data_IF_314378129624
#
_entry.id   IF_314378129624
#
_cell.length_a   1.000
_cell.length_b   1.000
_cell.length_c   1.000
_cell.angle_alpha   90.00
_cell.angle_beta   90.00
_cell.angle_gamma   90.00
#
_symmetry.space_group_name_H-M   'P 1'
#
loop_
_entity.id
_entity.type
_entity.pdbx_description
1 polymer ?
#
# COMPACT_ATOMS: atom_id res chain seq x y z
N UNK A 1 14.33 42.60 -50.40
CA UNK A 1 13.63 40.76 -50.02
C UNK A 1 13.93 40.35 -49.41
N UNK A 2 13.75 40.09 -47.90
CA UNK A 2 13.90 39.51 -46.44
C UNK A 2 13.11 38.24 -46.34
N UNK A 3 13.50 37.43 -46.96
CA UNK A 3 12.95 35.54 -46.71
C UNK A 3 13.42 35.21 -45.03
N UNK A 4 12.27 35.32 -44.79
CA UNK A 4 11.89 35.33 -43.48
C UNK A 4 11.74 33.14 -43.66
N UNK A 5 12.88 32.52 -42.16
CA UNK A 5 13.01 31.40 -42.57
C UNK A 5 12.16 31.20 -41.42
N UNK A 6 11.00 30.33 -41.15
CA UNK A 6 10.54 29.55 -40.20
C UNK A 6 11.49 28.23 -39.50
N UNK A 7 11.55 28.61 -38.40
CA UNK A 7 12.17 27.20 -37.59
C UNK A 7 11.25 26.13 -37.60
N UNK A 8 11.49 24.91 -37.78
CA UNK A 8 11.13 23.42 -38.03
C UNK A 8 11.04 23.46 -36.98
N UNK A 9 10.28 22.77 -36.02
CA UNK A 9 9.59 22.11 -34.65
C UNK A 9 10.47 20.83 -34.93
N UNK A 10 11.88 19.94 -34.18
CA UNK A 10 11.46 19.01 -34.35
C UNK A 10 10.77 18.34 -33.44
N UNK A 11 9.82 17.39 -34.15
CA UNK A 11 8.94 16.74 -33.14
C UNK A 11 9.81 15.47 -32.42
N UNK A 12 10.14 15.65 -31.03
CA UNK A 12 10.29 14.49 -30.55
C UNK A 12 9.47 13.52 -30.60
N UNK A 13 10.36 12.25 -31.05
CA UNK A 13 9.82 10.84 -31.58
C UNK A 13 9.50 10.29 -29.92
N UNK A 14 8.55 10.22 -29.58
CA UNK A 14 8.01 9.37 -28.16
C UNK A 14 8.50 7.75 -28.30
N UNK A 15 9.95 7.65 -27.09
CA UNK A 15 9.81 6.55 -27.27
C UNK A 15 9.40 5.29 -26.95
N UNK A 16 9.32 4.24 -27.56
CA UNK A 16 8.25 3.29 -27.12
C UNK A 16 8.52 2.74 -25.82
N UNK A 17 7.03 2.91 -24.93
CA UNK A 17 6.96 2.71 -24.15
C UNK A 17 7.30 1.17 -23.93
N UNK A 18 8.40 1.10 -23.19
CA UNK A 18 8.75 -0.81 -22.67
C UNK A 18 7.30 -1.36 -21.64
N UNK A 19 6.54 -2.28 -22.32
CA UNK A 19 5.32 -2.50 -20.70
C UNK A 19 6.06 -2.40 -19.84
N UNK A 20 6.12 -1.74 -18.38
CA UNK A 20 6.55 -2.21 -16.85
C UNK A 20 6.49 -3.56 -16.77
N UNK A 21 7.21 -4.24 -16.19
CA UNK A 21 7.40 -5.47 -16.22
C UNK A 21 6.10 -5.84 -14.99
N UNK A 22 6.60 -4.67 -13.67
CA UNK A 22 5.69 -4.97 -12.41
C UNK A 22 3.77 -4.88 -12.90
N UNK A 23 3.41 -4.06 -14.11
CA UNK A 23 2.36 -4.28 -14.50
C UNK A 23 1.87 -5.56 -15.06
N UNK A 24 0.52 -5.94 -14.64
CA UNK A 24 -0.13 -6.53 -14.69
C UNK A 24 -0.54 -6.47 -16.28
N UNK A 25 -0.79 -7.19 -17.38
CA UNK A 25 -1.03 -7.51 -18.48
C UNK A 25 -2.72 -7.73 -18.36
N UNK A 26 -3.60 -6.42 -19.10
CA UNK A 26 -5.16 -6.66 -18.14
C UNK A 26 -5.78 -7.86 -19.43
N UNK A 27 -5.51 -8.33 -20.12
CA UNK A 27 -6.03 -9.60 -20.69
C UNK A 27 -5.73 -10.62 -20.27
N UNK A 28 -4.72 -10.63 -19.63
CA UNK A 28 -4.48 -12.17 -18.76
C UNK A 28 -4.41 -12.32 -17.38
N UNK A 29 -5.39 -14.12 -17.35
CA UNK A 29 -5.29 -14.65 -16.41
C UNK A 29 -4.19 -14.08 -15.25
N UNK A 30 -4.00 -13.74 -13.90
CA UNK A 30 -3.08 -13.88 -12.93
C UNK A 30 -3.52 -14.78 -11.83
N UNK A 31 -2.62 -15.18 -10.83
CA UNK A 31 -2.50 -15.76 -9.77
C UNK A 31 -3.77 -14.87 -8.97
N UNK A 32 -2.74 -13.57 -8.56
CA UNK A 32 -3.34 -12.38 -7.60
C UNK A 32 -4.56 -12.23 -7.80
N UNK A 33 -5.45 -12.72 -9.28
CA UNK A 33 -6.45 -12.69 -9.05
C UNK A 33 -7.32 -13.16 -9.42
N UNK A 34 -7.21 -14.79 -8.39
CA UNK A 34 -7.64 -15.78 -8.24
C UNK A 34 -7.84 -16.73 -9.87
N UNK A 35 -7.00 -16.47 -10.61
CA UNK A 35 -7.31 -16.72 -12.07
C UNK A 35 -8.18 -15.93 -13.11
N UNK A 36 -8.46 -15.00 -13.01
CA UNK A 36 -9.28 -13.94 -13.08
C UNK A 36 -8.04 -12.89 -14.31
N UNK A 37 -8.62 -12.45 -15.48
CA UNK A 37 -7.69 -11.36 -16.03
C UNK A 37 -8.00 -9.73 -15.20
N UNK A 38 -7.12 -8.46 -15.18
CA UNK A 38 -7.92 -7.95 -14.31
C UNK A 38 -9.03 -7.08 -15.19
N UNK A 39 -9.52 -7.51 -16.32
CA UNK A 39 -10.55 -6.74 -16.84
C UNK A 39 -11.96 -7.92 -16.56
N UNK A 40 -11.31 -8.98 -16.19
CA UNK A 40 -12.37 -9.80 -15.92
C UNK A 40 -12.92 -8.96 -14.46
N UNK A 41 -11.87 -9.09 -13.65
CA UNK A 41 -11.82 -8.67 -12.51
C UNK A 41 -12.77 -7.11 -12.36
N UNK A 42 -12.49 -6.03 -13.01
CA UNK A 42 -12.95 -4.87 -13.23
C UNK A 42 -14.52 -5.33 -13.23
N UNK A 43 -14.79 -6.28 -14.24
CA UNK A 43 -16.41 -6.47 -14.92
C UNK A 43 -17.30 -7.37 -13.76
N UNK A 44 -16.56 -8.04 -13.09
CA UNK A 44 -17.49 -9.13 -12.08
C UNK A 44 -17.36 -8.76 -10.97
N UNK A 45 -16.05 -8.34 -10.12
CA UNK A 45 -15.65 -7.92 -9.15
C UNK A 45 -16.13 -6.56 -8.17
N UNK A 46 -15.37 -5.37 -9.15
CA UNK A 46 -14.92 -4.19 -8.68
C UNK A 46 -16.15 -3.27 -8.07
N UNK A 47 -16.48 -2.86 -6.77
CA UNK A 47 -17.38 -2.31 -6.89
C UNK A 47 -18.93 -3.25 -6.86
N UNK A 48 -18.23 -4.46 -6.99
CA UNK A 48 -19.72 -5.39 -6.95
C UNK A 48 -19.69 -6.53 -5.73
N UNK A 49 -18.61 -6.99 -5.81
CA UNK A 49 -18.40 -8.41 -4.70
C UNK A 49 -17.38 -8.49 -4.72
N UNK A 50 -17.03 -8.68 -2.99
CA UNK A 50 -15.56 -9.10 -2.63
C UNK A 50 -15.29 -10.11 -3.68
N UNK A 51 -13.56 -10.74 -3.62
CA UNK A 51 -13.12 -11.71 -3.86
C UNK A 51 -12.29 -12.01 -3.09
N UNK A 52 -12.26 -13.23 -2.27
CA UNK A 52 -10.94 -13.60 -1.84
C UNK A 52 -10.18 -14.73 -2.60
N UNK A 53 -9.09 -14.68 -2.89
CA UNK A 53 -8.08 -15.35 -3.24
C UNK A 53 -6.81 -16.12 -2.02
N UNK A 54 -6.83 -17.08 -2.16
CA UNK A 54 -6.03 -17.76 -1.20
C UNK A 54 -4.31 -18.03 -1.98
N UNK A 55 -3.30 -17.55 -1.17
CA UNK A 55 -2.27 -17.67 -1.54
C UNK A 55 -2.05 -16.91 -2.69
N UNK A 56 -2.43 -15.92 -3.11
CA UNK A 56 -2.66 -15.07 -4.25
C UNK A 56 -1.55 -14.74 -4.69
N UNK A 57 -0.20 -14.34 -3.85
CA UNK A 57 1.16 -13.78 -3.63
C UNK A 57 1.67 -15.20 -3.15
N UNK A 58 2.08 -15.91 -4.09
CA UNK A 58 3.67 -17.08 -2.85
C UNK A 58 4.74 -16.31 -3.02
N UNK A 59 5.32 -16.32 -1.78
CA UNK A 59 7.05 -15.81 -1.71
C UNK A 59 6.93 -14.74 -1.22
N UNK A 60 5.83 -13.87 -1.09
CA UNK A 60 5.33 -12.55 -0.75
C UNK A 60 6.01 -12.12 0.46
N UNK A 61 7.01 -11.17 0.52
CA UNK A 61 7.51 -10.52 2.18
C UNK A 61 7.33 -9.22 1.95
N UNK A 62 7.40 -8.84 2.88
CA UNK A 62 7.13 -7.57 3.76
C UNK A 62 8.21 -6.66 3.63
N UNK A 63 7.76 -5.45 2.69
CA UNK A 63 8.87 -4.51 1.80
C UNK A 63 9.88 -3.94 3.08
N UNK A 64 9.66 -3.85 4.51
CA UNK A 64 10.30 -3.49 5.45
C UNK A 64 10.43 -4.75 6.14
N UNK A 65 11.06 -4.80 7.54
CA UNK A 65 10.86 -5.63 8.29
C UNK A 65 10.90 -5.28 9.61
N UNK A 66 10.70 -5.71 10.89
CA UNK A 66 9.90 -4.64 12.10
C UNK A 66 10.56 -3.66 12.68
N UNK A 67 12.19 -3.70 12.66
CA UNK A 67 12.78 -2.40 12.89
C UNK A 67 12.73 -1.38 11.59
N UNK A 68 13.07 -1.64 10.47
CA UNK A 68 12.41 -0.78 9.80
C UNK A 68 10.96 0.33 9.73
N UNK A 69 10.10 -0.79 10.12
CA UNK A 69 8.30 -0.38 10.12
C UNK A 69 8.89 0.78 11.37
N UNK A 70 9.52 0.54 12.62
CA UNK A 70 9.56 0.68 13.81
C UNK A 70 10.79 2.57 13.21
N UNK A 71 11.48 2.48 12.70
CA UNK A 71 11.79 3.48 12.31
C UNK A 71 11.48 4.75 11.19
N UNK A 72 10.57 3.84 10.61
CA UNK A 72 9.89 4.89 9.81
C UNK A 72 8.91 5.82 10.68
N UNK A 73 8.00 4.97 11.30
CA UNK A 73 7.17 5.16 12.51
C UNK A 73 7.84 6.46 13.33
N UNK A 74 8.79 6.46 13.54
CA UNK A 74 9.36 7.64 15.00
C UNK A 74 9.68 8.55 13.67
N UNK A 75 10.00 8.75 12.62
CA UNK A 75 9.89 10.07 11.74
C UNK A 75 9.18 11.08 11.87
N UNK A 76 9.17 12.01 11.96
CA UNK A 76 7.56 13.02 11.31
C UNK A 76 7.76 13.49 10.24
N UNK A 77 8.59 13.07 9.23
CA UNK A 77 7.88 12.63 7.91
C UNK A 77 6.96 11.73 7.73
N UNK A 78 6.68 10.62 8.19
CA UNK A 78 6.08 9.53 7.84
C UNK A 78 4.63 9.78 8.65
N UNK A 79 3.58 9.09 8.54
CA UNK A 79 2.04 9.00 8.63
C UNK A 79 2.34 7.69 9.36
N UNK A 80 2.26 7.80 10.34
CA UNK A 80 2.33 6.95 11.81
C UNK A 80 1.04 6.65 12.56
N UNK A 81 0.72 5.63 13.16
CA UNK A 81 -0.65 5.20 13.80
C UNK A 81 -0.26 4.64 15.04
N UNK A 82 -0.73 4.43 16.10
CA UNK A 82 -0.36 3.36 17.21
C UNK A 82 -1.72 3.08 17.75
N UNK A 83 -2.14 2.04 17.86
CA UNK A 83 -3.89 1.62 18.26
C UNK A 83 -3.18 0.74 19.19
N UNK A 84 -4.15 0.75 20.23
CA UNK A 84 -3.96 -0.33 21.76
C UNK A 84 -5.63 -0.59 22.17
N UNK A 85 -5.83 -2.20 22.57
CA UNK A 85 -6.55 -2.09 23.02
C UNK A 85 -6.83 -2.17 24.41
N UNK A 86 -8.01 -1.95 25.30
CA UNK A 86 -7.70 -1.58 26.84
C UNK A 86 -9.06 -2.33 27.45
N UNK A 87 -8.83 -3.28 28.22
CA UNK A 87 -10.42 -3.55 28.51
C UNK A 87 -10.50 -5.01 27.70
N UNK A 88 -11.25 -5.71 28.42
CA UNK A 88 -11.68 -7.22 27.98
C UNK A 88 -13.52 -6.90 27.85
N UNK A 89 -14.25 -8.12 26.66
CA UNK A 89 -15.52 -8.32 26.68
C UNK A 89 -15.80 -6.79 26.22
N UNK A 90 -17.27 -6.51 26.88
CA UNK A 90 -18.06 -4.80 26.70
C UNK A 90 -17.58 -4.18 27.31
N UNK A 91 -16.34 -3.90 28.33
CA UNK A 91 -15.37 -2.50 28.44
C UNK A 91 -14.51 -2.55 27.78
N UNK A 92 -14.37 -2.87 26.72
CA UNK A 92 -13.28 -2.73 25.23
C UNK A 92 -13.31 -1.58 25.17
N UNK A 93 -11.87 -0.97 25.13
CA UNK A 93 -11.61 0.12 24.81
C UNK A 93 -10.57 0.25 23.45
N UNK A 94 -10.61 1.02 22.43
CA UNK A 94 -9.37 1.42 21.59
C UNK A 94 -8.99 2.73 21.77
N UNK A 95 -7.96 2.91 21.68
CA UNK A 95 -7.09 4.51 21.80
C UNK A 95 -6.43 4.70 20.48
N UNK A 96 -6.13 5.37 19.83
CA UNK A 96 -5.44 5.69 18.61
C UNK A 96 -4.40 6.95 18.82
N UNK A 97 -3.18 7.02 19.03
CA UNK A 97 -2.43 7.70 18.95
C UNK A 97 -1.60 7.65 17.55
N UNK A 98 -1.34 9.59 17.22
CA UNK A 98 -0.89 9.71 15.83
C UNK A 98 0.78 9.63 16.07
N UNK A 99 1.65 9.66 15.04
CA UNK A 99 2.90 10.19 14.90
C UNK A 99 3.34 11.48 15.12
N UNK A 100 4.83 11.38 15.35
CA UNK A 100 5.61 10.78 15.16
C UNK A 100 5.67 9.84 16.80
N UNK A 101 6.27 8.31 16.41
CA UNK A 101 6.01 7.55 17.55
C UNK A 101 7.81 6.65 17.96
N UNK A 102 8.25 7.30 18.44
CA UNK A 102 9.71 6.80 18.91
C UNK A 102 9.32 5.79 20.08
N UNK A 103 10.46 4.98 19.61
CA UNK A 103 10.24 2.92 20.70
C UNK A 103 10.16 3.45 21.66
N UNK A 104 10.89 4.41 22.71
CA UNK A 104 10.79 4.82 23.91
C UNK A 104 9.13 5.13 24.39
N UNK A 105 8.36 5.88 23.12
CA UNK A 105 6.82 6.12 23.59
C UNK A 105 6.30 4.70 23.39
N UNK A 106 6.13 3.57 22.78
CA UNK A 106 5.97 2.15 22.39
C UNK A 106 5.57 1.39 23.62
N UNK A 107 5.11 0.22 24.19
CA UNK A 107 4.96 -0.63 25.27
C UNK A 107 6.26 -1.49 24.77
N UNK A 108 6.30 -2.22 25.19
CA UNK A 108 7.59 -3.10 25.30
C UNK A 108 6.88 -4.46 24.18
N UNK A 109 7.90 -5.30 23.18
CA UNK A 109 7.31 -6.24 22.20
C UNK A 109 6.45 -7.15 22.57
N UNK A 110 7.18 -7.80 24.03
CA UNK A 110 6.55 -9.10 24.50
C UNK A 110 5.08 -8.53 25.20
N UNK A 111 4.69 -7.50 25.36
CA UNK A 111 2.69 -6.49 26.18
C UNK A 111 2.31 -6.99 24.59
N UNK A 112 1.27 -7.71 24.92
CA UNK A 112 0.20 -7.54 23.95
C UNK A 112 -0.99 -6.40 23.66
N UNK A 113 -1.73 -6.47 22.82
CA UNK A 113 -3.11 -5.73 22.46
C UNK A 113 -2.68 -4.43 22.00
N UNK A 114 -1.58 -4.13 21.04
CA UNK A 114 -1.12 -2.77 20.30
C UNK A 114 -0.68 -3.72 18.77
N UNK A 115 -0.98 -2.29 18.37
CA UNK A 115 -0.25 -2.46 16.93
C UNK A 115 0.41 -1.09 16.30
N UNK A 116 1.26 -0.91 15.45
CA UNK A 116 1.79 -0.13 14.82
C UNK A 116 1.50 0.00 12.98
N UNK A 117 1.21 0.80 12.91
CA UNK A 117 0.46 1.43 11.30
C UNK A 117 1.41 2.52 10.96
N UNK A 118 2.13 2.42 9.29
CA UNK A 118 2.73 3.29 8.90
C UNK A 118 1.98 3.43 7.38
N UNK A 119 1.89 4.63 7.19
CA UNK A 119 0.72 4.84 5.75
C UNK A 119 1.70 5.63 4.48
N UNK A 120 1.71 5.47 3.69
CA UNK A 120 1.98 6.11 3.01
C UNK A 120 3.73 4.99 2.57
N UNK A 121 3.58 4.10 2.48
CA UNK A 121 4.81 3.06 2.51
C UNK A 121 5.53 3.34 1.04
N UNK A 122 4.94 3.38 0.11
CA UNK A 122 5.28 3.57 -1.16
C UNK A 122 5.72 4.86 -1.68
N UNK A 123 5.79 5.46 -0.86
CA UNK A 123 6.31 7.24 -0.39
C UNK A 123 7.65 6.96 0.14
N UNK A 124 8.21 6.27 0.92
CA UNK A 124 9.69 6.40 1.30
C UNK A 124 10.11 4.86 1.11
N UNK A 125 9.93 3.86 0.43
CA UNK A 125 10.16 2.85 0.50
C UNK A 125 10.01 2.19 -1.35
N UNK A 126 10.88 2.00 -1.68
CA UNK A 126 11.52 2.24 -3.28
C UNK A 126 10.49 0.46 -3.44
N UNK A 127 10.59 -0.69 -2.26
CA UNK A 127 10.10 -2.20 -2.46
C UNK A 127 8.59 -2.31 -2.67
N UNK A 128 7.95 -1.12 -1.56
CA UNK A 128 6.53 -0.68 -1.47
C UNK A 128 6.23 -0.24 -2.52
N UNK A 129 7.09 0.86 -3.10
CA UNK A 129 6.14 1.46 -4.73
C UNK A 129 5.88 0.72 -5.74
N UNK A 130 6.87 -0.26 -5.84
CA UNK A 130 7.05 -1.46 -6.59
C UNK A 130 5.83 -2.90 -6.46
N UNK A 131 5.52 -2.79 -5.29
CA UNK A 131 4.73 -4.02 -4.82
C UNK A 131 3.26 -2.46 -5.10
N UNK A 132 3.00 -1.65 -4.74
CA UNK A 132 2.21 -1.23 -5.74
C UNK A 132 1.81 -1.24 -7.00
N UNK A 133 2.71 -1.26 -8.11
CA UNK A 133 3.22 -1.72 -9.37
C UNK A 133 2.16 -2.40 -9.84
N UNK A 134 1.52 -3.38 -9.02
CA UNK A 134 0.83 -4.27 -9.62
C UNK A 134 -0.16 -4.41 -9.33
N UNK A 135 -0.87 -3.56 -8.63
CA UNK A 135 -2.20 -3.15 -9.00
C UNK A 135 -2.70 -1.82 -9.44
N UNK A 136 -2.01 -1.40 -11.01
CA UNK A 136 -2.66 -0.50 -11.90
C UNK A 136 -3.22 -0.53 -12.68
N UNK A 137 -3.73 -1.87 -12.91
CA UNK A 137 -4.48 -1.94 -13.87
C UNK A 137 -6.13 -1.77 -12.93
N UNK A 138 -6.23 -0.92 -11.75
CA UNK A 138 -6.73 -0.22 -11.37
C UNK A 138 -6.25 1.03 -11.92
N UNK A 139 -6.90 2.31 -11.71
CA UNK A 139 -6.69 3.54 -12.05
C UNK A 139 -5.75 4.64 -11.22
N UNK A 140 -5.07 5.35 -11.61
CA UNK A 140 -3.68 5.51 -10.51
C UNK A 140 -4.99 6.62 -9.47
N UNK A 141 -5.51 7.20 -10.04
CA UNK A 141 -6.63 8.26 -9.23
C UNK A 141 -7.28 7.16 -7.90
N UNK A 142 -7.54 5.97 -8.26
CA UNK A 142 -8.55 5.03 -7.04
C UNK A 142 -7.03 4.10 -6.53
N UNK A 143 -5.75 4.03 -6.66
CA UNK A 143 -5.15 3.82 -5.57
C UNK A 143 -5.03 4.62 -4.73
N UNK A 144 -4.64 4.56 -3.16
CA UNK A 144 -4.45 5.51 -2.42
C UNK A 144 -2.75 4.95 -1.99
N UNK A 145 -2.67 4.64 -1.24
CA UNK A 145 -1.12 4.04 -0.90
C UNK A 145 -1.01 2.31 -0.16
N UNK A 146 0.25 1.86 0.18
CA UNK A 146 0.07 0.76 0.36
C UNK A 146 0.72 1.32 2.04
N UNK A 147 0.33 1.01 2.91
CA UNK A 147 -0.29 0.82 4.38
C UNK A 147 0.62 -0.81 4.65
N UNK A 148 1.74 -0.80 5.93
CA UNK A 148 2.16 -1.78 6.44
C UNK A 148 1.90 -1.87 8.10
N UNK A 149 1.14 -2.62 8.98
CA UNK A 149 1.15 -2.73 10.52
C UNK A 149 2.13 -3.87 11.10
N UNK A 150 2.52 -3.41 11.81
CA UNK A 150 2.99 -4.74 13.24
C UNK A 150 2.04 -4.83 13.84
N UNK A 151 1.51 -5.75 14.78
CA UNK A 151 0.49 -5.93 15.76
C UNK A 151 1.25 -6.98 16.31
N UNK A 152 1.49 -6.55 18.37
CA UNK A 152 1.77 -7.77 19.01
C UNK A 152 0.58 -8.75 18.82
N UNK A 153 0.29 -10.03 20.30
CA UNK A 153 -0.19 -10.66 20.16
C UNK A 153 -1.55 -9.84 20.82
N UNK A 154 -3.09 -10.38 20.10
CA UNK A 154 -4.45 -9.85 20.43
C UNK A 154 -4.23 -8.43 20.16
N UNK A 155 -3.22 -7.82 19.29
CA UNK A 155 -3.28 -6.41 19.04
C UNK A 155 -3.96 -6.52 17.47
N UNK A 156 -4.47 -5.12 17.03
CA UNK A 156 -5.56 -4.82 15.93
C UNK A 156 -5.64 -3.36 15.54
N UNK A 157 -6.99 -3.10 15.08
CA UNK A 157 -7.42 -1.97 14.79
C UNK A 157 -8.50 -1.72 15.18
N UNK A 158 -9.45 -2.86 15.82
CA UNK A 158 -10.81 -2.73 15.70
C UNK A 158 -11.67 -2.78 14.41
N UNK A 159 -12.92 -3.08 14.42
CA UNK A 159 -13.58 -3.11 13.82
C UNK A 159 -13.94 -1.18 13.16
N UNK A 160 -13.51 -1.00 11.84
CA UNK A 160 -13.87 0.44 10.61
C UNK A 160 -14.05 0.45 9.90
N UNK A 161 -14.46 1.30 8.47
CA UNK A 161 -14.69 1.72 7.64
C UNK A 161 -13.34 2.21 7.11
N UNK A 162 -12.90 1.72 5.60
CA UNK A 162 -12.21 2.28 5.17
C UNK A 162 -12.80 3.73 4.18
N UNK A 163 -11.99 4.82 4.25
CA UNK A 163 -12.48 5.81 3.83
C UNK A 163 -12.11 6.14 2.15
#
# INVERSE_FOLDING_TARGET
MVTSRTPRTRQAAALPAHPDPAVLPLDLPTPLLGGLSPVQFMQRHWHRKPLLVRQAWPGVTPPVDRAGLFELAASDEVESRFVSRIGEGDAQQWTLRRGPLPRRSLPPIKQGGWTVLVQGLDLHVPAAAEMLRRFRFVPQARLDDLMISWAAEGGGVGPHFDS
#
